data_IF_059671874254
#
_entry.id   IF_059671874254
#
_cell.length_a   1.000
_cell.length_b   1.000
_cell.length_c   1.000
_cell.angle_alpha   90.00
_cell.angle_beta   90.00
_cell.angle_gamma   90.00
#
_symmetry.space_group_name_H-M   'P 1'
#
loop_
_entity.id
_entity.type
_entity.pdbx_description
1 polymer ?
#
# COMPACT_ATOMS: atom_id res chain seq x y z
N UNK A 1 29.92 -41.85 -28.91
CA UNK A 1 28.99 -41.54 -28.53
C UNK A 1 28.34 -40.75 -27.14
N UNK A 2 28.21 -39.39 -27.30
CA UNK A 2 27.96 -39.11 -26.02
C UNK A 2 26.24 -39.41 -25.70
N UNK A 3 26.25 -40.08 -24.39
CA UNK A 3 25.22 -40.25 -23.72
C UNK A 3 24.32 -39.45 -22.65
N UNK A 4 23.70 -38.69 -22.77
CA UNK A 4 22.75 -37.96 -21.90
C UNK A 4 22.02 -38.65 -20.37
N UNK A 5 23.40 -37.94 -19.60
CA UNK A 5 22.39 -39.34 -18.34
C UNK A 5 23.20 -40.23 -17.57
N UNK A 6 22.97 -41.12 -17.14
CA UNK A 6 23.73 -42.08 -17.12
C UNK A 6 23.52 -43.40 -17.24
N UNK A 7 24.18 -44.86 -17.47
CA UNK A 7 23.59 -46.09 -17.91
C UNK A 7 21.90 -46.46 -18.14
N UNK A 8 21.41 -45.65 -17.43
CA UNK A 8 19.67 -46.12 -16.80
C UNK A 8 18.76 -45.10 -17.49
N UNK A 9 19.78 -44.16 -18.21
CA UNK A 9 18.99 -42.77 -18.33
C UNK A 9 18.07 -41.97 -17.32
N UNK A 10 19.02 -42.26 -16.57
CA UNK A 10 18.64 -41.38 -15.58
C UNK A 10 19.48 -40.02 -15.61
N UNK A 11 19.12 -38.91 -14.45
CA UNK A 11 19.95 -37.78 -14.20
C UNK A 11 20.39 -36.79 -15.70
N UNK A 12 19.43 -36.72 -16.47
CA UNK A 12 19.32 -36.27 -17.76
C UNK A 12 18.95 -34.67 -17.03
N UNK A 13 18.02 -34.48 -16.56
CA UNK A 13 17.48 -32.80 -15.70
C UNK A 13 17.39 -33.12 -14.47
N UNK A 14 17.88 -31.64 -14.07
CA UNK A 14 17.59 -31.48 -12.20
C UNK A 14 16.06 -29.91 -12.74
N UNK A 15 15.21 -30.62 -11.93
CA UNK A 15 14.41 -29.37 -11.72
C UNK A 15 14.41 -29.12 -9.77
N UNK A 16 14.82 -27.65 -9.98
CA UNK A 16 14.94 -26.97 -8.93
C UNK A 16 13.62 -26.38 -8.49
N UNK A 17 12.92 -26.73 -7.39
CA UNK A 17 11.93 -25.54 -6.65
C UNK A 17 12.63 -24.42 -6.17
N UNK A 18 12.35 -23.14 -6.78
CA UNK A 18 12.45 -22.34 -5.13
C UNK A 18 11.12 -21.99 -4.62
N UNK A 19 11.40 -21.86 -3.13
CA UNK A 19 10.45 -21.47 -2.49
C UNK A 19 10.95 -20.55 -2.13
N UNK A 20 9.64 -19.50 -1.75
CA UNK A 20 10.16 -18.02 -1.10
C UNK A 20 10.59 -18.43 0.34
N UNK A 21 10.93 -17.76 0.65
CA UNK A 21 11.58 -17.25 2.22
C UNK A 21 10.79 -16.92 3.00
N UNK A 22 9.72 -17.66 3.69
CA UNK A 22 9.32 -17.26 4.95
C UNK A 22 10.05 -16.73 6.03
N UNK A 23 9.44 -15.32 6.66
CA UNK A 23 10.45 -14.29 7.54
C UNK A 23 11.04 -16.24 8.61
N UNK A 24 11.98 -16.13 9.07
CA UNK A 24 12.50 -17.26 9.94
C UNK A 24 12.03 -16.51 11.39
N UNK A 25 12.00 -15.21 11.42
CA UNK A 25 12.67 -15.15 12.91
C UNK A 25 10.75 -15.17 14.02
N UNK A 26 9.84 -14.64 13.29
CA UNK A 26 8.50 -14.78 14.37
C UNK A 26 7.45 -15.48 14.32
N UNK A 27 7.61 -16.47 12.85
CA UNK A 27 7.07 -17.56 12.66
C UNK A 27 7.87 -18.72 12.25
N UNK A 28 7.93 -20.01 13.10
CA UNK A 28 8.19 -21.19 12.77
C UNK A 28 7.76 -21.99 11.65
N UNK A 29 6.31 -21.76 11.25
CA UNK A 29 5.16 -22.49 11.22
C UNK A 29 5.68 -22.29 9.15
N UNK A 30 6.94 -22.85 8.86
CA UNK A 30 6.99 -23.97 7.39
C UNK A 30 6.29 -24.33 7.11
N UNK A 31 5.86 -23.98 6.02
CA UNK A 31 4.37 -24.94 5.28
C UNK A 31 4.92 -26.95 5.45
N UNK A 32 3.79 -27.36 6.58
CA UNK A 32 5.03 -28.64 7.21
C UNK A 32 4.93 -29.72 6.68
N UNK A 33 3.66 -29.70 5.10
CA UNK A 33 3.38 -30.12 4.06
C UNK A 33 3.87 -30.10 2.39
N UNK A 34 5.08 -30.15 2.48
CA UNK A 34 5.86 -29.71 1.07
C UNK A 34 4.99 -30.54 0.01
N UNK A 35 4.08 -31.34 0.42
CA UNK A 35 3.34 -32.11 -0.77
C UNK A 35 2.04 -31.11 -1.15
N UNK A 36 1.63 -30.53 -0.13
CA UNK A 36 0.79 -29.34 -0.40
C UNK A 36 0.90 -27.80 -0.64
N UNK A 37 1.65 -27.28 -1.59
CA UNK A 37 2.23 -25.91 -1.45
C UNK A 37 1.05 -24.57 -1.81
N UNK A 38 -0.17 -25.47 -2.12
CA UNK A 38 -1.51 -24.43 -2.74
C UNK A 38 -2.95 -24.72 -1.56
N UNK A 39 -2.55 -24.90 -0.59
CA UNK A 39 -4.01 -24.95 0.58
C UNK A 39 -3.75 -23.43 1.49
N UNK A 40 -4.77 -22.82 0.66
CA UNK A 40 -5.06 -21.18 0.73
C UNK A 40 -5.27 -21.15 2.46
N UNK A 41 -5.42 -22.40 3.13
CA UNK A 41 -6.00 -22.78 4.61
C UNK A 41 -4.72 -22.98 5.72
N UNK A 42 -3.54 -23.38 5.30
CA UNK A 42 -2.31 -23.34 5.88
C UNK A 42 -1.95 -22.27 6.58
N UNK A 43 -2.75 -21.06 6.63
CA UNK A 43 -2.41 -20.18 7.70
C UNK A 43 -0.92 -19.42 7.17
N UNK A 44 -0.79 -19.37 5.66
CA UNK A 44 0.70 -19.00 5.55
C UNK A 44 0.34 -17.25 6.20
N UNK A 45 1.05 -17.32 7.45
CA UNK A 45 1.15 -15.82 8.18
C UNK A 45 2.39 -15.12 6.89
N UNK A 46 2.30 -14.30 6.09
CA UNK A 46 3.38 -13.84 4.90
C UNK A 46 3.80 -12.79 6.27
N UNK A 47 5.32 -13.20 5.89
CA UNK A 47 6.42 -12.36 6.81
C UNK A 47 6.45 -11.72 6.64
N UNK A 48 6.44 -10.19 7.80
CA UNK A 48 6.80 -9.09 7.83
C UNK A 48 7.29 -8.21 6.70
N UNK A 49 8.71 -9.38 6.10
CA UNK A 49 9.44 -8.60 4.94
C UNK A 49 8.17 -8.76 3.89
N UNK A 50 7.83 -9.47 3.68
CA UNK A 50 6.79 -9.95 2.39
C UNK A 50 5.67 -8.88 2.46
N UNK A 51 5.39 -7.96 3.38
CA UNK A 51 4.42 -6.82 3.55
C UNK A 51 5.22 -5.90 2.88
N UNK A 52 4.34 -5.24 2.27
CA UNK A 52 4.18 -3.44 1.30
C UNK A 52 3.38 -2.86 2.52
N UNK A 53 3.89 -1.70 2.93
CA UNK A 53 2.56 -1.01 3.55
C UNK A 53 2.60 0.24 2.92
N UNK A 54 1.15 0.37 2.63
CA UNK A 54 0.92 1.74 1.94
C UNK A 54 0.59 2.95 2.76
N UNK A 55 1.20 4.48 3.16
CA UNK A 55 0.74 5.01 3.89
C UNK A 55 0.71 6.57 3.42
N UNK A 56 -0.44 7.33 3.91
CA UNK A 56 -0.55 8.58 3.57
C UNK A 56 0.11 10.06 4.39
N UNK A 57 0.54 10.76 4.25
CA UNK A 57 0.86 11.82 5.19
C UNK A 57 0.64 13.26 4.53
N UNK A 58 0.60 14.06 5.13
CA UNK A 58 -0.13 15.46 4.79
C UNK A 58 -0.03 16.60 6.20
N UNK A 59 -0.47 17.48 5.24
CA UNK A 59 -0.64 18.59 6.90
C UNK A 59 -2.21 18.62 7.38
N UNK A 60 -1.51 19.05 8.78
CA UNK A 60 -3.03 18.45 9.89
C UNK A 60 -3.62 19.82 10.44
N UNK A 61 -3.05 21.17 9.17
CA UNK A 61 -4.12 21.95 9.21
C UNK A 61 -3.93 23.04 7.98
N UNK A 62 -4.81 23.82 7.71
CA UNK A 62 -4.58 24.44 6.61
C UNK A 62 -5.64 25.68 6.48
N UNK A 63 -5.21 26.79 6.48
CA UNK A 63 -5.90 28.49 6.02
C UNK A 63 -6.85 28.50 5.19
N UNK A 64 -8.18 28.72 5.19
CA UNK A 64 -8.88 29.35 4.06
C UNK A 64 -8.31 29.59 2.90
N UNK A 65 -8.19 29.38 1.65
CA UNK A 65 -7.74 29.50 0.06
C UNK A 65 -6.53 29.13 0.23
N UNK A 66 -6.00 28.12 0.72
CA UNK A 66 -4.95 27.89 0.41
C UNK A 66 -5.66 26.28 -0.09
N UNK A 67 -4.07 25.78 -0.69
CA UNK A 67 -4.14 24.06 -1.30
C UNK A 67 -3.58 23.13 0.10
N UNK A 68 -3.70 21.95 0.47
CA UNK A 68 -3.05 21.41 0.95
C UNK A 68 -1.99 19.65 0.04
N UNK A 69 -1.55 19.67 0.39
CA UNK A 69 -0.58 18.77 -0.32
C UNK A 69 -0.86 17.23 -0.05
N UNK A 70 -1.16 16.15 -0.23
CA UNK A 70 -0.84 15.07 0.49
C UNK A 70 -0.11 14.17 -0.16
N UNK A 71 0.72 12.86 0.16
CA UNK A 71 1.43 12.27 -0.30
C UNK A 71 0.90 11.01 0.31
N UNK A 72 1.04 10.22 -1.09
CA UNK A 72 0.92 8.53 -0.95
C UNK A 72 2.29 7.83 -0.97
N UNK A 73 2.71 7.03 -0.36
CA UNK A 73 3.85 6.23 -0.19
C UNK A 73 3.59 5.16 -0.18
N UNK A 74 4.77 4.32 -0.84
CA UNK A 74 4.73 2.54 -0.58
C UNK A 74 6.18 2.60 -0.13
N UNK A 75 5.83 1.67 1.31
CA UNK A 75 6.98 1.67 2.30
C UNK A 75 7.70 0.07 2.79
N UNK A 76 8.55 -0.45 2.98
CA UNK A 76 8.55 -1.48 3.86
C UNK A 76 8.56 -1.48 5.64
N UNK A 77 8.56 -2.61 6.23
CA UNK A 77 8.38 -2.74 7.70
C UNK A 77 9.13 -1.57 8.61
N UNK A 78 10.53 -1.41 7.42
CA UNK A 78 11.34 -0.54 8.44
C UNK A 78 11.13 0.96 7.91
N UNK A 79 10.32 1.53 7.05
CA UNK A 79 9.47 2.73 6.48
C UNK A 79 10.43 3.19 5.63
N UNK A 80 11.38 2.31 4.51
CA UNK A 80 11.87 2.57 3.57
C UNK A 80 11.21 2.55 2.14
N UNK A 81 11.43 3.23 1.25
CA UNK A 81 11.21 3.13 -0.03
C UNK A 81 10.40 1.77 -0.53
N UNK A 82 9.40 1.01 -1.28
CA UNK A 82 9.45 0.55 -1.99
C UNK A 82 9.09 0.49 -3.52
N UNK A 83 10.03 0.30 -4.00
CA UNK A 83 9.71 0.84 -5.57
C UNK A 83 9.04 -0.09 -6.45
N UNK A 84 7.91 -0.05 -7.24
CA UNK A 84 7.09 -0.33 -8.30
C UNK A 84 7.46 -0.76 -9.43
N UNK A 85 7.41 -2.03 -10.19
CA UNK A 85 8.14 -2.15 -11.21
C UNK A 85 6.59 -1.86 -12.42
N UNK A 86 5.66 -1.72 -11.89
CA UNK A 86 4.07 -1.73 -12.61
C UNK A 86 3.26 -0.50 -12.07
N UNK A 87 2.73 0.53 -13.00
CA UNK A 87 1.91 1.33 -12.06
C UNK A 87 1.01 0.82 -11.53
N UNK A 88 1.09 1.42 -9.58
CA UNK A 88 0.28 1.17 -8.74
C UNK A 88 -1.10 1.81 -8.53
N UNK A 89 -2.12 1.76 -8.50
CA UNK A 89 -3.68 2.45 -7.95
C UNK A 89 -3.68 2.36 -6.69
N UNK A 90 -3.65 3.79 -6.33
CA UNK A 90 -3.91 4.18 -4.53
C UNK A 90 -5.56 4.57 -4.64
N UNK A 91 -6.25 3.88 -4.33
CA UNK A 91 -7.78 4.52 -3.92
C UNK A 91 -7.57 5.54 -2.68
N UNK A 92 -8.03 7.00 -2.81
CA UNK A 92 -8.31 7.64 -1.86
C UNK A 92 -9.94 8.12 -1.95
N UNK A 93 -10.27 8.31 -0.59
CA UNK A 93 -11.77 8.48 0.03
C UNK A 93 -11.55 9.63 1.01
N UNK A 94 -12.19 10.79 0.81
CA UNK A 94 -12.70 12.21 1.10
C UNK A 94 -13.78 12.24 2.29
N UNK A 95 -13.60 12.73 2.76
CA UNK A 95 -14.78 12.49 4.26
C UNK A 95 -15.00 14.12 4.76
N UNK A 96 -16.11 14.52 4.86
CA UNK A 96 -16.67 15.46 5.66
C UNK A 96 -16.77 15.35 7.51
N UNK A 97 -15.75 15.94 8.30
CA UNK A 97 -16.07 15.44 9.58
C UNK A 97 -16.86 16.64 10.29
N UNK A 98 -16.18 17.70 10.21
CA UNK A 98 -17.58 18.70 10.49
C UNK A 98 -17.82 20.28 9.08
N UNK A 99 -16.62 19.59 8.87
CA UNK A 99 -16.57 20.59 7.52
C UNK A 99 -17.92 20.28 6.28
N UNK A 100 -18.46 21.58 5.36
CA UNK A 100 -19.76 21.23 4.73
C UNK A 100 -19.70 20.92 3.09
N UNK A 101 -20.34 20.87 2.62
CA UNK A 101 -20.23 20.70 0.68
C UNK A 101 -20.09 22.33 0.99
N UNK A 102 -18.56 22.95 0.09
CA UNK A 102 -18.87 23.61 -0.19
C UNK A 102 -16.86 24.30 0.32
N UNK A 103 -16.53 23.97 1.21
CA UNK A 103 -15.23 24.14 2.29
C UNK A 103 -14.16 24.33 1.91
N UNK A 104 -14.16 22.77 0.58
CA UNK A 104 -13.14 22.08 -0.13
C UNK A 104 -13.83 22.10 -1.52
N UNK A 105 -12.21 21.89 -2.16
CA UNK A 105 -12.68 21.31 -3.25
C UNK A 105 -11.78 20.00 -3.49
N UNK A 106 -13.08 18.77 -3.78
CA UNK A 106 -12.04 17.43 -3.45
C UNK A 106 -13.19 16.81 -5.00
N UNK A 107 -12.62 15.61 -5.00
CA UNK A 107 -13.22 15.32 -6.79
C UNK A 107 -14.97 15.25 -5.98
N UNK A 108 -15.93 15.40 -7.33
CA UNK A 108 -17.80 15.42 -7.16
C UNK A 108 -18.06 13.80 -6.48
N UNK A 109 -17.14 12.78 -6.61
CA UNK A 109 -17.83 11.20 -5.86
C UNK A 109 -16.53 11.34 -4.46
N UNK A 110 -16.19 12.04 -3.96
CA UNK A 110 -15.21 12.02 -2.75
C UNK A 110 -14.14 11.10 -2.51
N UNK A 111 -13.79 10.54 -3.90
CA UNK A 111 -12.73 9.41 -4.11
C UNK A 111 -12.30 9.83 -5.41
N UNK A 112 -11.00 9.67 -5.50
CA UNK A 112 -9.58 9.44 -6.38
C UNK A 112 -8.71 8.78 -6.35
N UNK A 113 -8.03 8.25 -7.28
CA UNK A 113 -7.37 7.34 -7.91
C UNK A 113 -5.88 8.03 -8.17
N UNK A 114 -5.44 7.41 -6.86
CA UNK A 114 -3.40 8.17 -7.05
C UNK A 114 -2.58 7.34 -7.62
N UNK A 115 -2.10 7.59 -8.74
CA UNK A 115 -1.28 6.65 -9.43
C UNK A 115 -0.02 6.83 -9.20
N UNK A 116 1.06 5.83 -8.53
CA UNK A 116 2.26 5.71 -8.00
C UNK A 116 2.70 4.60 -9.40
N UNK A 117 3.62 5.68 -10.25
CA UNK A 117 3.87 5.26 -11.64
C UNK A 117 5.05 4.25 -11.32
N UNK A 118 5.27 3.53 -12.45
CA UNK A 118 6.48 2.49 -12.93
C UNK A 118 7.69 3.26 -12.08
N UNK A 119 8.65 1.99 -11.64
CA UNK A 119 9.82 2.77 -11.17
C UNK A 119 9.80 3.43 -9.66
N UNK A 120 8.47 4.13 -9.43
CA UNK A 120 8.22 5.28 -8.33
C UNK A 120 7.84 4.24 -6.87
N UNK A 121 7.96 5.10 -5.85
CA UNK A 121 7.38 4.53 -4.60
C UNK A 121 6.33 5.70 -3.92
N UNK A 122 5.85 6.36 -4.36
CA UNK A 122 5.94 7.69 -4.30
C UNK A 122 4.52 8.54 -5.13
N UNK A 123 3.27 9.14 -4.49
CA UNK A 123 2.89 9.98 -5.37
C UNK A 123 1.65 11.11 -4.67
N UNK A 124 1.55 12.16 -5.00
CA UNK A 124 0.88 13.58 -4.14
C UNK A 124 -0.80 13.46 -4.93
N UNK A 125 -1.65 14.32 -3.97
CA UNK A 125 -2.81 14.72 -4.70
C UNK A 125 -2.84 16.07 -3.44
N UNK A 126 -3.97 17.08 -3.84
CA UNK A 126 -4.09 18.10 -3.67
C UNK A 126 -5.73 18.36 -2.63
N UNK A 127 -6.04 18.65 -1.72
CA UNK A 127 -7.21 19.33 -1.30
C UNK A 127 -7.40 20.51 -1.12
N UNK A 128 -8.04 21.46 -1.75
CA UNK A 128 -8.05 23.19 -2.21
C UNK A 128 -9.20 23.42 -0.70
N UNK A 129 -8.84 24.02 0.87
CA UNK A 129 -9.79 24.99 1.05
C UNK A 129 -10.55 25.97 0.40
N UNK A 130 -11.66 26.00 0.43
CA UNK A 130 -12.09 27.39 -0.34
C UNK A 130 -12.61 28.41 0.96
N UNK A 131 -11.92 29.57 0.60
CA UNK A 131 -12.32 31.27 1.46
C UNK A 131 -13.59 31.69 1.04
N UNK A 132 -14.51 31.54 1.82
CA UNK A 132 -15.54 31.92 2.17
C UNK A 132 -15.87 33.07 3.25
N UNK A 133 -17.14 33.36 3.19
CA UNK A 133 -16.90 34.58 4.40
C UNK A 133 -17.72 34.42 5.79
N UNK A 134 -17.68 33.19 5.74
CA UNK A 134 -18.14 32.82 7.28
C UNK A 134 -17.11 32.51 7.80
N UNK A 135 -17.64 32.47 9.53
CA UNK A 135 -16.84 32.30 10.68
C UNK A 135 -17.17 30.78 11.56
N UNK A 136 -16.29 30.19 10.28
CA UNK A 136 -16.32 28.85 11.02
C UNK A 136 -14.81 27.62 11.19
N UNK A 137 -14.23 28.65 11.84
CA UNK A 137 -12.89 28.08 12.14
C UNK A 137 -12.91 26.70 12.94
N UNK A 138 -11.78 26.11 12.70
CA UNK A 138 -11.69 24.83 13.40
C UNK A 138 -12.28 23.31 13.06
N UNK A 139 -13.00 24.04 11.52
CA UNK A 139 -13.18 22.62 10.54
C UNK A 139 -12.22 21.40 10.01
N UNK A 140 -13.03 20.10 10.04
CA UNK A 140 -12.35 19.61 9.73
C UNK A 140 -12.72 18.55 8.92
N UNK A 141 -11.76 17.81 7.46
CA UNK A 141 -12.20 16.81 7.18
C UNK A 141 -10.79 15.68 6.67
N UNK A 142 -11.14 14.78 6.59
CA UNK A 142 -10.16 13.62 6.46
C UNK A 142 -9.92 12.80 5.22
N UNK A 143 -8.89 12.56 4.99
CA UNK A 143 -8.63 11.66 3.27
C UNK A 143 -8.04 10.42 3.77
N UNK A 144 -7.81 9.41 3.34
CA UNK A 144 -7.77 8.12 3.58
C UNK A 144 -7.36 7.13 2.23
N UNK A 145 -6.60 6.43 3.29
CA UNK A 145 -6.13 5.22 1.59
C UNK A 145 -7.49 4.16 1.96
N UNK A 146 -8.05 3.96 1.42
CA UNK A 146 -8.95 2.67 1.08
C UNK A 146 -8.79 1.10 0.57
N UNK A 147 -7.83 1.82 -0.61
CA UNK A 147 -7.63 0.55 -1.83
C UNK A 147 -6.41 0.77 -2.25
N UNK A 148 -5.67 -0.49 -2.35
CA UNK A 148 -4.38 -0.51 -2.91
C UNK A 148 -4.48 -1.45 -4.08
N UNK A 149 -4.13 -1.07 -5.32
CA UNK A 149 -4.73 -2.67 -6.28
C UNK A 149 -3.34 -2.51 -7.19
N UNK A 150 -2.83 -3.54 -6.75
CA UNK A 150 -1.53 -3.92 -7.59
C UNK A 150 -1.40 -5.31 -7.36
N UNK A 151 -0.74 -6.62 -8.00
CA UNK A 151 -0.73 -7.48 -8.10
C UNK A 151 1.14 -8.23 -8.26
N UNK A 152 1.97 -7.04 -7.49
CA UNK A 152 3.60 -7.16 -7.38
C UNK A 152 3.73 -7.66 -6.34
N UNK A 153 3.05 -7.81 -5.38
CA UNK A 153 3.21 -7.87 -3.59
C UNK A 153 2.45 -8.77 -3.35
N UNK A 154 2.66 -9.78 -2.43
CA UNK A 154 2.18 -10.73 -1.60
C UNK A 154 1.13 -10.43 -0.74
N UNK A 155 1.46 -9.39 -0.07
CA UNK A 155 1.00 -8.64 1.21
C UNK A 155 1.10 -6.91 0.85
N UNK A 156 -0.22 -6.60 0.77
CA UNK A 156 -0.49 -4.77 0.80
C UNK A 156 -1.04 -4.63 2.10
N UNK A 157 -0.46 -4.02 2.88
CA UNK A 157 -0.81 -3.37 4.24
C UNK A 157 -1.27 -1.78 4.18
N UNK A 158 -2.53 -1.35 4.55
CA UNK A 158 -3.18 0.27 4.54
C UNK A 158 -2.81 0.21 5.92
N UNK A 159 -1.84 1.58 5.92
CA UNK A 159 -0.90 2.30 7.36
C UNK A 159 0.53 1.80 7.39
N UNK A 160 1.00 1.95 8.31
CA UNK A 160 2.39 1.77 8.90
C UNK A 160 1.82 0.32 9.70
N UNK A 161 3.46 -0.29 9.63
CA UNK A 161 3.69 -1.48 10.90
C UNK A 161 2.94 -1.49 11.98
N UNK A 162 2.41 -0.03 12.94
CA UNK A 162 1.93 0.01 13.88
C UNK A 162 -0.32 0.42 13.48
N UNK A 163 0.25 0.44 12.25
CA UNK A 163 -1.72 0.54 11.98
C UNK A 163 -1.78 1.77 11.49
N UNK A 164 -0.38 3.20 12.05
CA UNK A 164 -1.25 4.97 11.60
C UNK A 164 -0.74 5.28 10.46
N UNK A 165 -0.74 5.87 9.84
CA UNK A 165 -0.84 7.09 8.88
C UNK A 165 -1.39 5.99 7.68
N UNK A 166 -2.63 5.62 7.67
CA UNK A 166 -3.31 5.10 6.87
C UNK A 166 -4.20 6.22 6.44
N UNK A 167 -4.32 7.28 7.34
CA UNK A 167 -5.46 8.38 6.84
C UNK A 167 -4.55 9.92 7.37
N UNK A 168 -5.50 11.14 7.13
CA UNK A 168 -4.65 12.31 7.62
C UNK A 168 -6.34 13.17 8.32
N UNK A 169 -6.26 13.67 9.20
CA UNK A 169 -7.48 14.81 9.36
C UNK A 169 -6.86 16.00 9.51
N UNK A 170 -7.26 17.23 8.79
CA UNK A 170 -6.64 18.48 8.32
C UNK A 170 -7.87 19.38 8.85
N UNK A 171 -7.45 20.66 9.34
CA UNK A 171 -8.37 21.41 10.56
C UNK A 171 -8.09 22.64 9.19
N UNK A 172 -9.16 23.23 8.85
CA UNK A 172 -9.37 24.49 8.52
C UNK A 172 -9.12 25.52 9.18
#
# INVERSE_FOLDING_TARGET
>A
NVVIGDKSGNNKDVTTTILDNPSTTDNPTVPTDPTNPNNPDDGINYGEEDSVYAIITGAVSVNEGNTTTYTVKLVDKDGNPVIVTKETEVTIKYTNVTTQDGDTEFNNNNTIIVKIPANGSTNTFTVESIDDYLADNGEKYNVAITKVDTNEFENVVIGDKSGNNKDVTTTI
#
